data_IF_708776315963
#
_entry.id   IF_708776315963
#
_cell.length_a   1.000
_cell.length_b   1.000
_cell.length_c   1.000
_cell.angle_alpha   90.00
_cell.angle_beta   90.00
_cell.angle_gamma   90.00
#
_symmetry.space_group_name_H-M   'P 1'
#
loop_
_entity.id
_entity.type
_entity.pdbx_description
1 polymer ?
#
# COMPACT_ATOMS: atom_id res chain seq x y z
N UNK A 1 -3.29 47.68 -27.24
CA UNK A 1 -3.95 47.08 -28.85
C UNK A 1 -3.16 46.46 -30.04
N UNK A 2 -1.95 46.82 -30.36
CA UNK A 2 -1.01 46.53 -31.58
C UNK A 2 -0.11 45.10 -30.93
N UNK A 3 -0.27 44.70 -29.90
CA UNK A 3 0.35 43.57 -29.53
C UNK A 3 -0.52 42.50 -29.30
N UNK A 4 -1.78 42.45 -29.45
CA UNK A 4 -2.62 41.88 -29.67
C UNK A 4 -3.28 41.27 -31.28
N UNK A 5 -2.87 42.69 -32.09
CA UNK A 5 -2.96 42.26 -33.36
C UNK A 5 -2.07 41.91 -34.04
N UNK A 6 -0.96 41.89 -34.14
CA UNK A 6 0.37 41.10 -34.13
C UNK A 6 0.54 39.90 -34.04
N UNK A 7 -0.14 38.88 -32.52
CA UNK A 7 -0.47 37.95 -32.29
C UNK A 7 -1.68 37.19 -33.27
N UNK A 8 -2.51 38.16 -33.36
CA UNK A 8 -3.94 37.42 -34.46
C UNK A 8 -3.24 37.49 -35.75
N UNK A 9 -1.87 38.45 -36.24
CA UNK A 9 -1.53 38.24 -37.69
C UNK A 9 -0.59 36.90 -37.77
N UNK A 10 -0.39 36.71 -36.68
CA UNK A 10 1.04 35.86 -36.47
C UNK A 10 -0.04 34.13 -36.66
N UNK A 11 -1.61 34.48 -35.88
CA UNK A 11 -2.60 33.77 -36.25
C UNK A 11 -3.52 33.28 -37.49
N UNK A 12 -3.11 34.39 -38.46
CA UNK A 12 -3.85 34.43 -39.59
C UNK A 12 -2.71 34.25 -40.85
N UNK A 13 -1.53 34.16 -40.75
CA UNK A 13 -0.66 33.50 -42.05
C UNK A 13 -1.55 32.09 -42.14
N UNK A 14 -2.95 31.96 -42.53
CA UNK A 14 -3.72 30.67 -42.46
C UNK A 14 -2.58 29.44 -43.41
N UNK A 15 -1.78 30.29 -45.08
CA UNK A 15 -0.90 29.64 -45.86
C UNK A 15 0.02 29.08 -45.63
N UNK A 16 1.38 30.20 -44.47
CA UNK A 16 2.28 29.36 -44.45
C UNK A 16 2.07 28.29 -43.05
N UNK A 17 1.04 28.39 -42.26
CA UNK A 17 0.48 27.42 -41.30
C UNK A 17 -0.06 26.24 -42.44
N UNK A 18 -0.99 26.63 -43.14
CA UNK A 18 -1.32 24.93 -43.98
C UNK A 18 0.35 24.16 -44.63
N UNK A 19 1.34 25.09 -45.35
CA UNK A 19 2.46 24.59 -45.96
C UNK A 19 3.44 24.07 -45.06
N UNK A 20 3.61 24.86 -44.01
CA UNK A 20 3.81 24.11 -42.32
C UNK A 20 3.35 22.95 -42.07
N UNK A 21 2.34 22.13 -41.94
CA UNK A 21 1.07 21.33 -41.38
C UNK A 21 1.66 20.26 -42.09
N UNK A 22 1.28 20.93 -43.66
CA UNK A 22 1.76 19.70 -44.65
C UNK A 22 2.89 19.19 -44.87
N UNK A 23 3.91 19.96 -44.36
CA UNK A 23 5.41 19.27 -44.22
C UNK A 23 5.51 18.52 -43.61
N UNK A 24 5.32 18.77 -42.35
CA UNK A 24 4.88 17.86 -41.15
C UNK A 24 4.10 16.78 -41.09
N UNK A 25 3.32 16.89 -42.17
CA UNK A 25 2.39 15.41 -41.64
C UNK A 25 3.17 14.36 -43.06
N UNK A 26 3.57 15.09 -44.19
CA UNK A 26 4.39 14.47 -44.83
C UNK A 26 5.61 13.35 -44.53
N UNK A 27 6.66 14.49 -43.54
CA UNK A 27 7.55 13.84 -42.52
C UNK A 27 6.78 12.64 -41.66
N UNK A 28 5.91 12.59 -40.79
CA UNK A 28 5.30 11.36 -40.38
C UNK A 28 4.51 10.39 -41.02
N UNK A 29 4.28 10.93 -42.13
CA UNK A 29 3.73 9.52 -42.98
C UNK A 29 5.14 8.83 -43.53
N UNK A 30 6.44 9.38 -43.49
CA UNK A 30 7.38 8.67 -44.24
C UNK A 30 8.51 8.24 -42.96
N UNK A 31 7.92 8.25 -41.48
CA UNK A 31 8.34 7.71 -40.52
C UNK A 31 8.36 5.71 -40.46
N UNK A 32 9.51 5.28 -39.89
CA UNK A 32 9.61 3.77 -39.94
C UNK A 32 8.36 2.84 -39.66
N UNK A 33 8.25 3.47 -38.30
CA UNK A 33 7.61 2.33 -37.52
C UNK A 33 6.08 3.16 -38.14
N UNK A 34 5.52 4.31 -38.71
CA UNK A 34 4.10 4.49 -39.52
C UNK A 34 3.58 3.52 -40.57
N UNK A 35 4.94 3.66 -41.53
CA UNK A 35 5.27 3.08 -42.78
C UNK A 35 4.96 1.46 -42.17
N UNK A 36 5.65 0.83 -41.06
CA UNK A 36 5.49 -0.60 -40.51
C UNK A 36 3.89 -1.03 -40.56
N UNK A 37 3.65 -0.30 -39.72
CA UNK A 37 1.98 -0.01 -39.40
C UNK A 37 1.31 0.01 -40.04
N UNK A 38 0.95 0.65 -41.28
CA UNK A 38 0.40 0.89 -42.56
C UNK A 38 0.43 -0.71 -43.04
N UNK A 39 1.25 -1.03 -43.57
CA UNK A 39 1.93 -2.47 -44.51
C UNK A 39 0.91 -3.80 -43.26
N UNK A 40 1.32 -3.73 -41.89
CA UNK A 40 0.47 -4.96 -41.17
C UNK A 40 -0.84 -4.71 -41.77
N UNK A 41 -1.60 -3.54 -41.42
CA UNK A 41 -3.18 -3.29 -41.32
C UNK A 41 -3.63 -3.24 -42.35
N UNK A 42 -3.18 -3.13 -43.69
CA UNK A 42 -3.41 -2.51 -45.05
C UNK A 42 -4.55 -3.27 -45.52
N UNK A 43 -5.19 -4.69 -45.04
CA UNK A 43 -6.41 -5.04 -45.08
C UNK A 43 -7.16 -4.66 -44.48
N UNK A 44 -7.22 -4.13 -43.35
CA UNK A 44 -8.18 -3.74 -41.86
C UNK A 44 -8.56 -1.80 -42.41
N UNK A 45 -7.76 -1.29 -43.04
CA UNK A 45 -7.91 -0.17 -42.93
C UNK A 45 -8.75 0.52 -44.54
N UNK A 46 -9.37 1.75 -44.66
CA UNK A 46 -10.49 1.90 -45.37
C UNK A 46 -9.79 2.88 -46.60
N UNK A 47 -10.15 2.44 -47.87
CA UNK A 47 -9.10 3.11 -48.50
C UNK A 47 -8.96 5.03 -48.66
N UNK A 48 -9.50 5.75 -47.41
CA UNK A 48 -9.50 6.56 -47.49
C UNK A 48 -8.81 7.21 -45.78
N UNK A 49 -8.87 5.95 -44.86
CA UNK A 49 -8.16 6.11 -43.61
C UNK A 49 -6.86 6.78 -43.58
N UNK A 50 -5.56 7.12 -44.82
CA UNK A 50 -4.71 7.52 -44.55
C UNK A 50 -5.00 9.06 -44.38
N UNK A 51 -5.70 9.68 -45.72
CA UNK A 51 -6.37 10.97 -45.32
C UNK A 51 -6.75 11.48 -44.56
N UNK A 52 -7.85 10.56 -43.88
CA UNK A 52 -8.25 10.91 -42.66
C UNK A 52 -7.87 10.62 -41.39
N UNK A 53 -6.70 9.95 -41.59
CA UNK A 53 -6.15 9.47 -40.21
C UNK A 53 -4.74 10.27 -40.14
N UNK A 54 -4.66 11.30 -40.69
CA UNK A 54 -3.42 11.80 -40.85
C UNK A 54 -3.24 13.19 -39.60
N UNK A 55 -3.72 13.19 -39.31
CA UNK A 55 -3.78 14.17 -38.31
C UNK A 55 -3.39 13.01 -37.10
N UNK A 56 -4.10 11.99 -36.83
CA UNK A 56 -3.59 11.02 -35.93
C UNK A 56 -2.34 10.31 -36.01
N UNK A 57 -1.85 10.00 -37.39
CA UNK A 57 -0.27 9.93 -37.72
C UNK A 57 0.71 10.84 -37.21
N UNK A 58 0.14 12.27 -37.21
CA UNK A 58 0.91 13.37 -36.63
C UNK A 58 0.93 13.04 -35.10
N UNK A 59 -0.10 12.93 -34.40
CA UNK A 59 0.50 13.22 -33.01
C UNK A 59 0.75 12.18 -32.44
N UNK A 60 0.98 11.10 -33.26
CA UNK A 60 1.80 9.25 -32.86
C UNK A 60 3.35 9.90 -32.68
N UNK A 61 3.34 10.49 -34.01
CA UNK A 61 4.93 10.89 -34.38
C UNK A 61 5.44 11.90 -33.48
N UNK A 62 4.60 13.08 -33.22
CA UNK A 62 4.61 13.92 -32.37
C UNK A 62 5.43 13.72 -31.21
N UNK A 63 4.23 12.60 -30.87
CA UNK A 63 4.30 12.25 -28.96
C UNK A 63 5.18 11.65 -28.85
N UNK A 64 5.53 10.51 -29.31
CA UNK A 64 6.85 9.32 -29.79
C UNK A 64 7.56 10.32 -29.50
N UNK A 65 8.46 11.10 -30.55
CA UNK A 65 9.57 12.11 -30.59
C UNK A 65 9.70 12.95 -29.40
N UNK A 66 8.65 13.37 -28.39
CA UNK A 66 8.33 14.53 -27.38
C UNK A 66 9.35 13.35 -26.06
N UNK A 67 8.62 11.96 -25.95
CA UNK A 67 8.95 11.41 -25.15
C UNK A 67 10.35 10.80 -25.22
N UNK A 68 11.08 10.56 -26.97
CA UNK A 68 12.59 10.56 -26.92
C UNK A 68 13.21 11.09 -26.59
N UNK A 69 12.74 12.65 -26.95
CA UNK A 69 13.93 14.10 -26.28
C UNK A 69 13.80 14.39 -24.72
N UNK A 70 12.84 13.39 -23.92
CA UNK A 70 12.57 13.44 -22.13
C UNK A 70 11.78 14.90 -21.82
N UNK A 71 10.96 15.48 -23.37
CA UNK A 71 9.93 16.36 -22.94
C UNK A 71 8.38 16.10 -22.14
N UNK A 72 7.75 16.57 -21.39
CA UNK A 72 6.68 16.47 -20.59
C UNK A 72 5.31 15.60 -21.80
N UNK A 73 4.85 14.49 -21.97
CA UNK A 73 4.22 14.34 -23.06
C UNK A 73 3.09 14.96 -22.79
N UNK A 74 1.85 14.71 -23.47
CA UNK A 74 0.27 14.69 -23.33
C UNK A 74 0.20 13.62 -22.46
N UNK A 75 0.20 12.64 -22.25
CA UNK A 75 -0.05 12.01 -21.10
C UNK A 75 1.09 11.33 -20.39
N UNK A 76 1.31 11.75 -19.02
CA UNK A 76 2.84 11.29 -18.29
C UNK A 76 2.57 9.71 -18.09
N UNK A 77 3.46 8.69 -18.15
CA UNK A 77 3.42 7.06 -18.01
C UNK A 77 3.21 6.32 -19.20
N UNK A 78 2.55 7.19 -19.88
CA UNK A 78 2.02 6.64 -21.29
C UNK A 78 2.47 6.48 -22.79
N UNK A 79 2.03 5.39 -23.03
CA UNK A 79 3.21 5.41 -25.12
C UNK A 79 2.32 5.65 -25.70
N UNK A 80 2.29 6.40 -26.86
CA UNK A 80 1.43 6.66 -27.67
C UNK A 80 1.60 5.22 -29.20
N UNK A 81 0.52 4.51 -29.52
CA UNK A 81 0.61 3.16 -30.47
C UNK A 81 -0.48 3.50 -31.51
N UNK A 82 -0.28 3.46 -32.46
CA UNK A 82 -0.93 3.21 -33.77
C UNK A 82 -1.97 2.37 -33.73
N UNK A 83 -3.31 2.51 -34.00
CA UNK A 83 -4.07 1.52 -33.85
C UNK A 83 -5.48 1.34 -34.84
N UNK A 84 -6.23 0.14 -35.25
CA UNK A 84 -6.78 0.74 -35.87
C UNK A 84 -8.56 0.47 -35.65
N UNK A 85 -9.35 1.59 -35.67
CA UNK A 85 -10.55 1.81 -35.28
C UNK A 85 -11.57 1.55 -36.04
N UNK A 86 -12.90 1.06 -36.46
CA UNK A 86 -13.18 1.04 -37.19
C UNK A 86 -13.12 1.32 -38.71
N UNK A 87 -11.70 0.82 -39.04
CA UNK A 87 -11.28 1.02 -40.50
C UNK A 87 -10.38 2.03 -40.38
N UNK A 88 -10.21 3.02 -39.73
CA UNK A 88 -9.50 4.20 -39.34
C UNK A 88 -8.42 4.34 -38.87
N UNK A 89 -7.40 4.94 -38.83
CA UNK A 89 -6.22 5.16 -37.87
C UNK A 89 -6.51 6.00 -36.84
N UNK A 90 -5.97 5.43 -35.40
CA UNK A 90 -6.17 6.24 -34.37
C UNK A 90 -4.99 6.26 -33.38
N UNK A 91 -4.72 6.79 -32.09
CA UNK A 91 -3.67 6.92 -31.47
C UNK A 91 -4.41 5.98 -29.93
N UNK A 92 -4.12 4.89 -29.79
CA UNK A 92 -4.34 4.44 -28.28
C UNK A 92 -3.24 5.21 -27.41
N UNK A 93 -3.58 5.34 -26.38
CA UNK A 93 -2.53 5.21 -24.79
C UNK A 93 -2.16 4.23 -24.12
N UNK A 94 -1.12 3.38 -24.43
CA UNK A 94 -1.28 2.19 -23.28
C UNK A 94 0.12 2.83 -22.28
N UNK A 95 -0.18 1.93 -20.93
CA UNK A 95 0.74 2.44 -20.08
C UNK A 95 2.17 1.80 -20.37
N UNK A 96 2.70 2.53 -19.90
CA UNK A 96 4.42 2.02 -19.84
C UNK A 96 4.41 1.10 -18.94
N UNK A 97 5.61 -0.18 -18.80
CA UNK A 97 6.19 -0.68 -17.56
C UNK A 97 6.15 -0.27 -16.63
N UNK A 98 6.96 1.11 -16.89
CA UNK A 98 7.24 1.71 -15.42
C UNK A 98 5.86 2.10 -15.18
N UNK A 99 5.09 2.57 -15.52
CA UNK A 99 3.97 2.90 -15.15
C UNK A 99 2.96 1.99 -14.11
N UNK A 100 3.07 0.73 -14.82
CA UNK A 100 2.23 0.00 -14.38
C UNK A 100 2.90 -0.76 -13.24
N UNK A 101 4.53 -0.68 -13.24
CA UNK A 101 5.15 -1.28 -11.69
C UNK A 101 4.81 -0.42 -10.73
N UNK A 102 4.65 1.02 -10.70
CA UNK A 102 4.70 2.31 -10.26
C UNK A 102 3.19 1.68 -9.91
N UNK A 103 2.14 1.90 -10.60
CA UNK A 103 0.55 1.93 -10.36
C UNK A 103 0.53 0.72 -9.59
N UNK A 104 0.97 -0.65 -9.57
CA UNK A 104 1.19 -1.69 -8.71
C UNK A 104 1.68 -1.55 -7.30
N UNK A 105 3.09 -0.83 -7.45
CA UNK A 105 3.71 -0.46 -6.08
C UNK A 105 2.44 0.51 -5.44
N UNK A 106 1.70 1.44 -6.17
CA UNK A 106 0.95 2.34 -5.55
C UNK A 106 -0.45 1.69 -4.44
N UNK A 107 -0.71 0.71 -5.10
CA UNK A 107 -1.81 -0.18 -5.07
C UNK A 107 -1.34 -0.96 -4.00
N UNK A 108 0.25 -2.04 -4.21
CA UNK A 108 0.24 -2.47 -2.59
C UNK A 108 0.73 -1.62 -1.43
N UNK A 109 0.98 -0.81 -1.78
CA UNK A 109 1.29 0.29 -0.71
C UNK A 109 -0.18 0.84 0.19
N UNK A 110 -1.07 1.12 -0.87
CA UNK A 110 -2.51 1.51 -0.46
C UNK A 110 -3.24 0.75 0.82
N UNK A 111 -2.64 -1.13 0.88
CA UNK A 111 -3.45 -2.05 1.10
C UNK A 111 -2.64 -2.04 2.70
N UNK A 112 -1.40 -1.56 2.68
CA UNK A 112 -0.41 -1.53 4.07
C UNK A 112 -1.05 -0.06 4.68
N UNK A 113 -2.06 0.13 5.76
CA UNK A 113 -2.81 1.36 6.39
C UNK A 113 -1.77 0.96 7.54
N UNK A 114 -0.90 2.08 8.08
CA UNK A 114 -0.16 2.16 9.34
C UNK A 114 -0.90 3.64 9.56
N UNK A 115 -1.07 3.46 11.01
CA UNK A 115 -1.62 5.00 11.23
C UNK A 115 -0.77 4.69 12.48
N UNK A 116 0.03 6.34 12.83
CA UNK A 116 0.78 6.45 13.77
C UNK A 116 2.16 5.52 13.97
N UNK A 117 2.51 5.24 12.68
CA UNK A 117 3.73 4.56 12.79
C UNK A 117 4.76 4.93 12.13
N UNK A 118 6.56 4.75 12.14
CA UNK A 118 7.40 5.64 11.99
C UNK A 118 7.65 5.16 9.96
N UNK A 119 7.98 5.86 9.47
CA UNK A 119 8.33 5.01 8.08
C UNK A 119 9.19 4.60 7.53
N UNK A 120 9.65 4.25 8.70
CA UNK A 120 10.94 2.63 8.39
C UNK A 120 10.24 1.41 8.39
N UNK A 121 9.20 1.42 8.74
CA UNK A 121 7.73 0.33 8.53
C UNK A 121 7.72 -0.24 7.14
N UNK A 122 7.72 0.67 6.33
CA UNK A 122 7.27 1.08 4.60
C UNK A 122 7.93 -0.16 4.33
N UNK A 123 9.31 0.59 4.31
CA UNK A 123 10.23 -0.78 3.76
C UNK A 123 10.88 -1.95 4.45
N UNK A 124 10.46 -2.50 5.17
CA UNK A 124 10.03 -3.89 6.28
C UNK A 124 9.54 -5.27 5.17
N UNK A 125 11.06 -6.04 5.20
CA UNK A 125 11.09 -7.38 4.36
C UNK A 125 11.53 -8.54 5.15
N UNK A 126 10.76 -9.48 5.27
CA UNK A 126 11.06 -10.84 5.85
C UNK A 126 12.64 -10.97 5.04
N UNK A 127 12.86 -10.84 3.80
CA UNK A 127 14.13 -11.42 3.38
C UNK A 127 15.27 -10.56 3.79
N UNK A 128 14.79 -8.95 4.38
CA UNK A 128 16.21 -8.72 4.82
C UNK A 128 16.25 -8.69 6.04
N UNK A 129 15.16 -9.21 6.66
CA UNK A 129 15.05 -9.82 8.46
C UNK A 129 15.79 -10.65 8.89
N UNK A 130 16.94 -10.39 9.58
CA UNK A 130 18.26 -10.47 9.93
C UNK A 130 18.15 -11.68 10.58
N UNK A 131 18.62 -13.11 10.27
CA UNK A 131 18.20 -14.50 10.64
C UNK A 131 19.26 -15.09 12.01
N UNK A 132 19.07 -14.28 12.79
CA UNK A 132 20.13 -14.96 14.30
C UNK A 132 19.31 -16.06 14.96
N UNK A 133 20.51 -17.08 15.77
CA UNK A 133 19.55 -17.58 16.54
C UNK A 133 18.56 -17.18 17.29
N UNK A 134 18.79 -16.47 17.94
CA UNK A 134 17.37 -15.64 18.55
C UNK A 134 16.15 -15.12 17.80
N UNK A 135 16.24 -15.29 16.79
CA UNK A 135 15.34 -14.54 15.75
C UNK A 135 14.43 -15.24 14.75
N UNK A 136 15.45 -16.38 14.82
CA UNK A 136 14.83 -17.62 13.52
C UNK A 136 13.60 -17.82 13.44
N UNK A 137 13.28 -18.63 15.10
CA UNK A 137 11.98 -19.08 15.32
C UNK A 137 11.04 -17.90 15.13
N UNK A 138 11.20 -16.85 15.59
CA UNK A 138 10.23 -15.49 14.93
C UNK A 138 10.16 -15.23 13.61
N UNK A 139 11.17 -15.41 12.87
CA UNK A 139 11.33 -15.51 10.98
C UNK A 139 10.38 -16.52 10.68
N UNK A 140 10.56 -17.20 10.90
CA UNK A 140 9.97 -18.80 10.35
C UNK A 140 8.26 -18.75 10.87
N UNK A 141 8.12 -18.63 12.27
CA UNK A 141 6.83 -18.56 12.22
C UNK A 141 5.96 -17.17 11.44
N UNK A 142 6.59 -16.05 11.14
CA UNK A 142 6.14 -14.75 10.78
C UNK A 142 6.04 -15.46 8.74
N UNK A 143 6.84 -16.03 8.62
CA UNK A 143 6.75 -17.02 6.99
C UNK A 143 5.89 -17.72 6.76
N UNK A 144 5.69 -18.92 7.99
CA UNK A 144 4.20 -19.63 8.11
C UNK A 144 3.15 -18.85 8.20
N UNK A 145 2.96 -18.11 9.11
CA UNK A 145 1.76 -16.89 8.50
C UNK A 145 1.58 -16.23 7.55
N UNK A 146 2.14 -16.25 7.07
CA UNK A 146 1.94 -15.13 5.52
C UNK A 146 1.82 -16.30 4.82
N UNK A 147 2.78 -17.63 4.59
CA UNK A 147 2.67 -18.59 3.71
C UNK A 147 0.91 -19.50 3.41
N UNK A 148 0.96 -19.07 5.03
CA UNK A 148 -0.56 -19.78 5.19
C UNK A 148 -2.10 -18.96 4.78
N UNK A 149 -1.98 -17.69 5.44
CA UNK A 149 -2.83 -16.90 4.98
C UNK A 149 -3.36 -16.75 3.36
N UNK A 150 -1.75 -16.41 2.16
CA UNK A 150 -1.81 -15.80 1.47
C UNK A 150 -2.40 -17.27 0.44
N UNK A 151 -2.41 -18.53 1.07
CA UNK A 151 -2.79 -19.93 0.68
C UNK A 151 -4.43 -20.41 0.42
N UNK A 152 -4.76 -19.51 1.80
CA UNK A 152 -6.96 -19.67 1.88
C UNK A 152 -6.48 -18.94 3.01
N UNK A 153 -7.13 -17.26 2.61
CA UNK A 153 -7.36 -15.99 2.95
C UNK A 153 -8.56 -16.41 3.71
N UNK A 154 -9.70 -16.74 3.57
CA UNK A 154 -10.84 -17.04 3.90
C UNK A 154 -11.14 -17.77 5.61
N UNK A 155 -9.78 -18.65 5.74
CA UNK A 155 -9.89 -19.45 6.59
C UNK A 155 -9.22 -18.40 8.04
N UNK A 156 -9.24 -18.49 9.44
CA UNK A 156 -8.74 -18.64 10.31
C UNK A 156 -7.70 -18.89 10.54
N UNK A 157 -6.32 -17.88 10.26
CA UNK A 157 -5.19 -18.08 10.51
C UNK A 157 -4.68 -17.67 12.41
N UNK A 158 -4.67 -18.04 13.30
CA UNK A 158 -3.77 -17.69 14.04
C UNK A 158 -2.74 -16.77 13.90
N UNK A 159 -3.05 -15.54 14.57
CA UNK A 159 -1.84 -14.47 14.31
C UNK A 159 -0.64 -15.02 15.10
N UNK A 160 0.51 -13.42 15.42
CA UNK A 160 1.53 -13.56 16.21
C UNK A 160 1.57 -13.07 17.09
N UNK A 161 1.90 -13.79 18.66
CA UNK A 161 2.10 -12.40 19.49
C UNK A 161 3.56 -12.42 19.39
N UNK A 162 4.28 -11.51 19.38
CA UNK A 162 5.76 -11.18 19.32
C UNK A 162 5.49 -10.39 21.01
N UNK A 163 6.64 -11.07 21.71
CA UNK A 163 7.31 -10.78 23.04
C UNK A 163 8.93 -10.79 22.80
N UNK A 164 9.09 -9.40 23.35
CA UNK A 164 10.78 -9.45 23.66
C UNK A 164 11.05 -7.78 24.22
N UNK A 165 12.78 -7.78 23.99
CA UNK A 165 13.25 -6.42 24.74
C UNK A 165 13.02 -5.44 23.89
N UNK A 166 13.25 -4.21 23.92
CA UNK A 166 13.16 -2.85 22.96
C UNK A 166 14.29 -3.47 21.96
N UNK A 167 13.98 -2.75 20.79
CA UNK A 167 14.73 -2.70 19.81
C UNK A 167 15.14 -4.12 19.25
N UNK A 168 14.60 -5.10 19.55
CA UNK A 168 14.94 -6.21 18.80
C UNK A 168 14.13 -6.89 17.42
N UNK A 169 13.54 -5.83 17.33
CA UNK A 169 12.97 -5.90 16.03
C UNK A 169 11.62 -6.08 15.52
N UNK A 170 10.60 -6.25 16.59
CA UNK A 170 9.37 -6.88 16.63
C UNK A 170 8.60 -6.17 15.64
N UNK A 171 8.70 -4.71 15.69
CA UNK A 171 7.69 -3.47 14.76
C UNK A 171 8.06 -3.93 13.42
N UNK A 172 9.60 -3.79 13.32
CA UNK A 172 9.88 -4.32 12.37
C UNK A 172 9.45 -5.74 11.56
N UNK A 173 9.39 -6.85 11.91
CA UNK A 173 8.58 -8.17 11.71
C UNK A 173 7.22 -7.60 11.32
N UNK A 174 6.50 -7.01 12.26
CA UNK A 174 5.20 -6.88 11.84
C UNK A 174 4.74 -6.05 10.56
N UNK A 175 5.95 -4.99 10.50
CA UNK A 175 6.12 -4.32 8.97
C UNK A 175 6.25 -5.28 7.65
N UNK A 176 6.91 -6.02 8.15
CA UNK A 176 7.58 -7.45 6.92
C UNK A 176 6.16 -8.38 6.50
N UNK A 177 5.67 -9.07 7.49
CA UNK A 177 4.54 -9.13 7.55
C UNK A 177 3.30 -8.54 6.55
N UNK A 178 3.12 -7.62 7.07
CA UNK A 178 2.32 -6.49 6.15
C UNK A 178 2.49 -6.72 4.52
N UNK A 179 3.83 -5.86 4.18
CA UNK A 179 4.59 -5.93 3.15
C UNK A 179 3.87 -7.16 2.10
N UNK A 180 5.05 -8.35 3.08
CA UNK A 180 4.88 -9.41 2.61
C UNK A 180 3.47 -10.83 2.33
N UNK A 181 2.37 -9.56 3.26
CA UNK A 181 0.56 -10.51 2.69
C UNK A 181 0.12 -9.20 1.71
N UNK A 182 0.42 -8.14 1.62
CA UNK A 182 -0.15 -6.92 0.18
C UNK A 182 0.44 -7.52 -0.93
N UNK A 183 1.82 -7.50 -0.90
CA UNK A 183 2.83 -8.20 -2.63
C UNK A 183 2.42 -9.42 -2.32
N UNK A 184 2.44 -10.83 -1.68
CA UNK A 184 2.18 -11.93 -2.38
C UNK A 184 0.53 -12.17 -2.24
N UNK A 185 -0.39 -11.68 -1.51
CA UNK A 185 -1.83 -12.06 -1.61
C UNK A 185 -2.84 -11.05 -1.89
N UNK A 186 -2.47 -9.42 -1.90
CA UNK A 186 -3.13 -8.25 -2.13
C UNK A 186 -4.05 -8.45 -0.91
N UNK A 187 -3.61 -8.87 -0.02
CA UNK A 187 -4.26 -8.47 1.76
C UNK A 187 -4.08 -7.34 2.27
N UNK A 188 -5.13 -6.64 2.35
CA UNK A 188 -5.08 -5.54 3.58
C UNK A 188 -4.82 -5.81 4.87
N UNK A 189 -4.26 -4.94 5.38
CA UNK A 189 -3.61 -5.01 6.60
C UNK A 189 -3.38 -3.21 7.44
N UNK A 190 -3.79 -3.54 8.87
CA UNK A 190 -3.95 -2.37 9.25
C UNK A 190 -3.05 -2.50 10.83
N UNK A 191 -2.05 -1.49 10.37
CA UNK A 191 -1.06 -1.27 11.42
C UNK A 191 -1.10 -0.06 12.63
N UNK A 192 -1.28 -0.43 13.98
CA UNK A 192 -1.62 0.48 14.92
C UNK A 192 -0.84 0.63 16.33
N UNK A 193 -0.39 1.51 16.33
CA UNK A 193 0.69 2.26 17.65
C UNK A 193 -0.24 1.84 18.63
N UNK A 194 -0.18 1.16 19.58
CA UNK A 194 -1.25 1.16 20.78
C UNK A 194 -1.46 2.58 21.41
N UNK A 195 0.12 2.54 21.66
CA UNK A 195 0.12 4.24 22.83
C UNK A 195 -0.68 4.84 22.16
N UNK A 196 -0.25 5.47 20.84
CA UNK A 196 -0.62 6.84 19.97
C UNK A 196 -2.20 6.47 19.98
N UNK A 197 -2.89 5.08 19.66
CA UNK A 197 -4.35 4.77 19.13
C UNK A 197 -5.19 5.12 20.82
N UNK A 198 -4.58 4.93 21.97
CA UNK A 198 -5.48 5.08 23.22
C UNK A 198 -5.14 6.21 23.38
N UNK A 199 -4.33 7.51 23.03
CA UNK A 199 -4.24 9.03 22.80
C UNK A 199 -5.31 9.04 22.39
N UNK A 200 -5.77 8.57 21.26
CA UNK A 200 -6.50 9.13 20.20
C UNK A 200 -8.14 8.63 20.55
N UNK A 201 -8.23 7.85 21.00
CA UNK A 201 -9.42 6.84 21.56
C UNK A 201 -10.00 8.30 22.79
N UNK A 202 -8.95 8.74 24.00
CA UNK A 202 -10.01 9.26 24.77
C UNK A 202 -10.24 10.63 24.64
N UNK A 203 -9.18 11.21 23.20
CA UNK A 203 -9.75 12.48 22.42
C UNK A 203 -11.29 12.35 22.04
N UNK A 204 -11.32 11.41 21.20
CA UNK A 204 -12.39 10.88 20.52
C UNK A 204 -13.68 10.83 21.50
N UNK A 205 -13.41 10.62 22.53
CA UNK A 205 -14.85 10.75 23.63
C UNK A 205 -15.42 12.16 23.38
N UNK A 206 -14.65 13.22 23.76
CA UNK A 206 -15.15 14.89 23.43
C UNK A 206 -15.90 15.16 22.07
N UNK A 207 -15.17 14.24 21.06
CA UNK A 207 -16.23 14.60 19.60
C UNK A 207 -16.94 13.44 19.34
N UNK A 208 -17.55 12.49 20.03
CA UNK A 208 -17.96 11.40 20.21
C UNK A 208 -17.92 10.50 18.75
N UNK A 209 -16.94 10.27 18.40
CA UNK A 209 -16.12 9.27 17.05
C UNK A 209 -16.10 8.41 17.82
N UNK A 210 -15.85 7.82 19.22
CA UNK A 210 -15.23 6.80 19.93
C UNK A 210 -15.41 5.53 18.92
N UNK A 211 -16.71 4.81 18.98
CA UNK A 211 -17.36 4.07 18.11
C UNK A 211 -17.02 4.03 16.33
N UNK A 212 -17.13 5.18 16.01
CA UNK A 212 -16.71 4.70 14.45
C UNK A 212 -15.22 4.58 14.19
N UNK A 213 -14.30 4.74 15.14
CA UNK A 213 -12.76 4.35 14.72
C UNK A 213 -12.84 2.92 15.49
N UNK A 214 -13.56 2.99 16.52
CA UNK A 214 -13.46 0.95 16.68
C UNK A 214 -14.10 0.69 15.53
N UNK A 215 -15.05 0.87 15.32
CA UNK A 215 -15.28 0.32 14.10
C UNK A 215 -14.47 -0.12 12.67
N UNK A 216 -14.06 1.45 12.19
CA UNK A 216 -13.15 0.99 11.42
C UNK A 216 -11.86 -0.06 11.71
N UNK A 217 -11.54 -0.08 12.64
CA UNK A 217 -10.19 -1.04 13.38
C UNK A 217 -10.41 -2.15 13.43
N UNK A 218 -11.66 -2.51 13.80
CA UNK A 218 -12.23 -4.19 14.34
C UNK A 218 -12.37 -5.05 12.45
N UNK A 219 -13.09 -3.94 12.02
CA UNK A 219 -13.18 -4.72 10.71
C UNK A 219 -11.88 -4.69 9.92
N UNK A 220 -10.74 -4.79 10.07
CA UNK A 220 -9.74 -4.43 9.05
C UNK A 220 -9.34 -5.99 8.58
N UNK A 221 -9.06 -6.69 7.72
CA UNK A 221 -8.82 -7.96 7.33
C UNK A 221 -7.67 -8.57 7.82
N UNK A 222 -6.54 -7.82 8.12
CA UNK A 222 -5.47 -7.97 9.03
C UNK A 222 -5.23 -6.87 10.41
N UNK A 223 -5.42 -7.02 11.58
CA UNK A 223 -4.94 -6.36 12.32
C UNK A 223 -3.75 -6.44 13.05
N UNK A 224 -2.55 -5.54 13.17
CA UNK A 224 -1.39 -5.81 13.65
C UNK A 224 -1.47 -4.20 15.26
N UNK A 225 -1.46 -4.81 16.20
CA UNK A 225 -1.49 -4.21 17.38
C UNK A 225 -0.37 -3.78 17.97
N UNK A 226 0.57 -2.92 17.29
CA UNK A 226 2.06 -2.66 17.99
C UNK A 226 2.60 -1.98 19.55
N UNK A 227 3.14 -2.11 20.11
CA UNK A 227 3.62 -2.13 21.32
C UNK A 227 2.67 -1.98 22.53
N UNK A 228 1.85 -3.33 22.46
CA UNK A 228 0.55 -3.45 23.31
C UNK A 228 1.31 -2.97 24.78
N UNK A 229 0.81 -3.05 25.50
CA UNK A 229 1.25 -2.51 27.17
C UNK A 229 2.16 -1.74 27.52
N UNK A 230 3.06 -0.76 26.57
CA UNK A 230 4.02 0.16 26.69
C UNK A 230 3.33 0.85 28.03
N UNK A 231 2.60 1.34 28.09
CA UNK A 231 1.64 2.30 28.99
C UNK A 231 0.60 1.57 29.89
N UNK A 232 0.64 2.04 30.80
CA UNK A 232 -0.38 1.58 32.03
C UNK A 232 -1.91 1.86 30.81
N UNK A 233 -2.73 0.69 30.92
CA UNK A 233 -3.87 0.56 30.08
C UNK A 233 -4.72 1.07 30.90
N UNK A 234 -5.76 2.13 31.01
CA UNK A 234 -6.88 2.47 32.20
C UNK A 234 -7.74 1.40 31.57
N UNK A 235 -9.12 1.12 32.12
CA UNK A 235 -10.15 0.01 32.60
C UNK A 235 -10.49 0.16 31.68
N UNK A 236 -11.15 1.42 30.78
CA UNK A 236 -11.97 1.66 29.79
C UNK A 236 -11.52 1.60 28.51
N UNK A 237 -9.88 1.71 28.19
CA UNK A 237 -9.78 1.02 27.33
C UNK A 237 -9.15 -0.18 27.11
N UNK A 238 -9.33 -0.61 28.27
CA UNK A 238 -8.91 -2.52 27.87
C UNK A 238 -10.14 -2.90 27.98
N UNK A 239 -11.64 -2.56 28.47
CA UNK A 239 -12.99 -3.45 28.65
C UNK A 239 -13.40 -2.68 27.53
N UNK A 240 -13.63 -1.30 26.88
CA UNK A 240 -14.62 -0.81 26.27
C UNK A 240 -14.15 -0.53 24.90
N UNK A 241 -12.65 -0.46 24.30
CA UNK A 241 -11.78 0.12 23.30
C UNK A 241 -11.67 -1.69 22.56
N UNK A 242 -10.61 -2.27 23.63
CA UNK A 242 -9.54 -3.31 22.77
C UNK A 242 -10.28 -4.85 23.28
N UNK A 243 -11.37 -4.33 24.35
CA UNK A 243 -11.99 -5.52 24.80
C UNK A 243 -13.36 -5.73 23.32
N UNK A 244 -13.57 -4.59 22.60
CA UNK A 244 -14.64 -4.66 21.95
C UNK A 244 -13.89 -5.25 20.57
N UNK A 245 -12.72 -4.64 20.63
CA UNK A 245 -12.07 -5.26 18.67
C UNK A 245 -11.72 -6.52 19.17
N UNK A 246 -11.13 -7.00 19.91
CA UNK A 246 -10.94 -8.15 20.32
C UNK A 246 -11.77 -9.05 20.16
N UNK A 247 -13.18 -9.09 21.14
CA UNK A 247 -14.59 -9.98 21.16
C UNK A 247 -14.89 -10.25 19.40
N UNK A 248 -15.37 -8.57 18.75
CA UNK A 248 -15.48 -9.08 17.64
C UNK A 248 -14.54 -9.63 16.38
N UNK A 249 -13.43 -9.51 16.55
CA UNK A 249 -12.37 -10.17 16.08
C UNK A 249 -12.04 -11.80 16.16
N UNK A 250 -12.58 -12.07 17.43
CA UNK A 250 -12.59 -13.35 17.68
C UNK A 250 -13.80 -14.13 17.43
N UNK A 251 -15.15 -13.73 17.57
CA UNK A 251 -16.30 -13.87 16.90
C UNK A 251 -16.12 -14.49 15.09
N UNK A 252 -15.61 -13.43 14.91
CA UNK A 252 -15.39 -13.21 13.22
C UNK A 252 -14.51 -13.95 12.48
N UNK A 253 -12.92 -14.47 13.58
CA UNK A 253 -12.22 -15.30 13.31
C UNK A 253 -11.21 -14.49 12.61
N UNK A 254 -11.38 -13.13 12.68
CA UNK A 254 -10.14 -12.45 11.69
C UNK A 254 -8.50 -12.85 12.42
N UNK A 255 -7.52 -12.84 11.20
CA UNK A 255 -6.42 -12.29 11.80
C UNK A 255 -5.75 -11.78 12.53
N UNK A 256 -5.52 -11.42 13.82
CA UNK A 256 -4.61 -10.16 14.52
C UNK A 256 -2.94 -10.73 15.06
N UNK A 257 -2.23 -9.71 15.19
CA UNK A 257 -0.51 -9.83 15.53
C UNK A 257 -0.77 -9.07 16.55
N UNK A 258 0.00 -8.91 17.32
CA UNK A 258 0.29 -8.13 18.40
C UNK A 258 2.20 -8.28 18.23
N UNK A 259 2.35 -6.64 19.10
CA UNK A 259 3.87 -7.07 19.63
C UNK A 259 3.97 -6.22 21.07
N UNK A 260 4.90 -6.72 21.48
CA UNK A 260 4.95 -6.17 23.02
C UNK A 260 6.38 -6.02 23.88
N UNK A 261 6.77 -5.68 24.44
CA UNK A 261 7.54 -5.75 25.06
C UNK A 261 7.56 -6.39 26.33
N UNK A 262 6.47 -7.46 26.93
CA UNK A 262 5.89 -7.74 27.70
C UNK A 262 5.50 -9.42 27.38
N UNK A 263 5.54 -10.39 28.32
CA UNK A 263 5.31 -11.87 27.92
C UNK A 263 3.33 -11.93 28.44
N UNK A 264 3.44 -12.72 27.73
CA UNK A 264 1.70 -12.86 27.77
C UNK A 264 1.31 -12.92 29.53
N UNK A 265 2.09 -13.62 30.15
CA UNK A 265 1.85 -13.41 31.26
C UNK A 265 1.91 -12.34 32.03
N UNK A 266 3.03 -11.44 31.69
CA UNK A 266 3.30 -9.69 32.43
C UNK A 266 2.36 -9.06 31.93
N UNK A 267 1.74 -8.62 30.79
CA UNK A 267 0.64 -8.59 29.91
C UNK A 267 -0.45 -8.59 30.63
N UNK A 268 -0.62 -9.82 31.63
CA UNK A 268 -1.89 -10.02 31.95
C UNK A 268 -1.48 -9.06 33.54
N UNK A 269 -0.78 -9.28 34.37
CA UNK A 269 -0.72 -8.87 35.12
C UNK A 269 -0.90 -6.97 35.04
N UNK A 270 -0.29 -6.67 34.32
CA UNK A 270 0.11 -5.46 33.92
C UNK A 270 -1.12 -4.73 33.29
N UNK A 271 -2.55 -5.14 32.98
CA UNK A 271 -3.44 -5.24 32.72
C UNK A 271 -4.79 -5.18 33.67
N UNK A 272 -3.94 -6.43 35.08
CA UNK A 272 -4.94 -6.08 35.93
C UNK A 272 -4.69 -4.46 37.12
N UNK A 273 -3.23 -4.45 37.07
CA UNK A 273 -2.87 -3.05 37.54
C UNK A 273 -2.68 -3.34 38.44
N UNK A 274 -2.51 -2.07 39.84
CA UNK A 274 -2.23 -1.65 41.34
C UNK A 274 -3.34 -2.27 42.17
N UNK A 275 -4.79 -2.34 41.28
CA UNK A 275 -6.20 -2.88 42.23
C UNK A 275 -6.43 -3.97 42.37
N UNK A 276 -5.88 -4.72 43.30
CA UNK A 276 -5.59 -6.34 42.98
C UNK A 276 -7.30 -6.83 43.35
N UNK A 277 -8.18 -6.17 43.65
CA UNK A 277 -9.66 -6.96 43.70
C UNK A 277 -10.04 -7.89 42.88
N UNK A 278 -10.69 -9.13 42.97
CA UNK A 278 -10.46 -10.10 42.54
C UNK A 278 -11.11 -9.96 41.04
N UNK A 279 -11.88 -8.82 41.57
CA UNK A 279 -12.61 -8.61 39.26
C UNK A 279 -12.35 -8.30 38.60
N UNK A 280 -10.80 -7.24 38.89
CA UNK A 280 -9.89 -5.97 37.84
C UNK A 280 -9.24 -7.37 37.34
N UNK A 281 -8.51 -8.09 38.03
CA UNK A 281 -7.98 -9.33 37.22
C UNK A 281 -8.58 -10.86 36.43
N UNK A 282 -9.69 -10.71 36.69
CA UNK A 282 -11.01 -11.70 36.46
C UNK A 282 -11.24 -10.91 34.59
N UNK A 283 -11.13 -9.37 34.60
CA UNK A 283 -11.12 -8.65 33.38
C UNK A 283 -10.10 -8.56 32.61
N UNK A 284 -9.07 -8.66 33.15
CA UNK A 284 -7.37 -8.87 31.96
C UNK A 284 -7.86 -9.92 32.33
N UNK A 285 -7.51 -11.30 32.75
CA UNK A 285 -7.56 -12.40 31.75
C UNK A 285 -8.76 -12.77 30.77
N UNK A 286 -10.19 -11.80 30.76
CA UNK A 286 -11.05 -12.15 29.99
C UNK A 286 -10.03 -11.46 28.57
N UNK A 287 -9.43 -10.49 28.53
CA UNK A 287 -8.81 -9.87 27.56
C UNK A 287 -8.06 -10.71 26.78
N UNK A 288 -7.05 -11.48 27.72
CA UNK A 288 -6.07 -11.86 27.40
C UNK A 288 -6.28 -13.60 26.77
N UNK A 289 -7.63 -13.70 27.24
CA UNK A 289 -7.76 -15.09 26.48
C UNK A 289 -8.34 -14.91 25.32
N UNK A 290 -8.79 -13.63 24.55
CA UNK A 290 -9.27 -13.55 23.40
C UNK A 290 -8.01 -13.11 22.67
N UNK A 291 -7.06 -12.60 23.48
CA UNK A 291 -5.23 -12.66 22.60
C UNK A 291 -4.82 -13.83 22.76
N UNK A 292 -4.95 -15.00 23.71
CA UNK A 292 -4.74 -16.26 23.26
C UNK A 292 -4.92 -16.85 22.44
N UNK A 293 -6.35 -16.83 22.06
CA UNK A 293 -7.44 -17.48 20.59
C UNK A 293 -6.69 -16.68 19.64
N UNK A 294 -6.36 -15.46 19.42
CA UNK A 294 -6.49 -14.73 18.31
C UNK A 294 -4.59 -14.96 17.91
N UNK A 295 -3.81 -15.21 18.53
CA UNK A 295 -2.48 -15.24 18.40
C UNK A 295 -1.73 -16.10 19.57
N UNK A 296 -0.60 -16.72 18.69
CA UNK A 296 0.37 -17.89 19.52
C UNK A 296 1.60 -16.66 19.76
N UNK A 297 1.83 -16.99 21.15
CA UNK A 297 2.75 -16.02 21.76
C UNK A 297 4.62 -16.60 21.27
N UNK A 298 5.44 -15.79 20.33
CA UNK A 298 6.60 -16.13 19.96
C UNK A 298 7.78 -14.90 20.19
N UNK A 299 8.85 -15.37 21.38
CA UNK A 299 9.98 -14.69 21.66
C UNK A 299 10.67 -14.34 20.66
N UNK A 300 10.93 -13.07 20.82
CA UNK A 300 11.77 -12.38 19.75
C UNK A 300 13.56 -11.88 20.42
N UNK A 301 14.30 -12.43 20.05
CA UNK A 301 15.26 -12.19 21.16
C UNK A 301 16.22 -11.15 20.08
N UNK A 302 17.81 -10.56 20.58
CA UNK A 302 18.86 -10.65 19.76
C UNK A 302 19.32 -8.72 20.21
N UNK A 303 20.40 -8.93 19.67
CA UNK A 303 21.29 -7.25 19.83
C UNK A 303 19.82 -6.38 19.43
N UNK A 304 19.79 -4.79 20.54
CA UNK A 304 18.91 -3.98 20.18
C UNK A 304 19.65 -3.07 19.23
N UNK A 305 18.74 -3.17 18.10
CA UNK A 305 19.15 -2.33 16.72
C UNK A 305 18.96 -1.29 16.88
N UNK A 306 18.07 -0.18 17.87
CA UNK A 306 17.91 1.17 17.76
C UNK A 306 19.45 1.86 18.50
N UNK A 307 20.14 0.99 19.15
CA UNK A 307 21.42 1.25 19.98
C UNK A 307 22.30 0.52 19.96
N UNK A 308 22.76 0.37 18.83
CA UNK A 308 24.16 -0.23 18.54
C UNK A 308 25.36 -0.49 19.40
N UNK A 309 25.22 0.40 20.36
CA UNK A 309 26.56 1.09 21.22
C UNK A 309 26.57 0.50 22.64
N UNK A 310 25.35 0.18 22.98
CA UNK A 310 24.82 0.22 24.44
C UNK A 310 24.88 -1.24 25.21
N UNK A 311 25.78 -2.01 24.61
CA UNK A 311 26.45 -3.66 24.62
C UNK A 311 27.86 -3.27 25.43
#
# INVERSE_FOLDING_TARGET
MEDMRKRLAMLMDSRQWRERYFKMVKAALQDPDVQTFLKQHEAELADDAIDRGTAKIYEFVSERNKIARGELPLAPGYQPTLVVANGLIDVAYEPTDAKLAADEEAKQASLVTSVNMPKDIHDASLTSYDPTDERVDALLAANRFVLAVVADPKTFHQGLYLSGPFGVGKTYLLGAIANDLASKGGIATTLIHVPTFVVEMKSAIGSNTVLKKIDSVKRAQVLMLDDIGAESISPWVRDDVLGIILQYRMQEKMPTLFSSNKSMADLTESLAGTDRGNSEMLKAQRIMERIRFLAKEVTVGGENRRNPLAN
#
